data_IF_057906481739
#
_entry.id   IF_057906481739
#
_cell.length_a   1.000
_cell.length_b   1.000
_cell.length_c   1.000
_cell.angle_alpha   90.00
_cell.angle_beta   90.00
_cell.angle_gamma   90.00
#
_symmetry.space_group_name_H-M   'P 1'
#
loop_
_entity.id
_entity.type
_entity.pdbx_description
1 polymer ?
#
# COMPACT_ATOMS: atom_id res chain seq x y z
N UNK A 1 20.32 5.52 -23.89
CA UNK A 1 20.25 5.49 -21.62
C UNK A 1 19.17 7.44 -21.17
N UNK A 2 19.57 8.02 -21.27
CA UNK A 2 18.66 9.71 -21.14
C UNK A 2 16.90 9.21 -21.86
N UNK A 3 16.80 8.86 -22.54
CA UNK A 3 15.61 8.48 -22.88
C UNK A 3 14.39 7.82 -22.07
N UNK A 4 15.22 6.49 -21.83
CA UNK A 4 14.48 5.64 -21.16
C UNK A 4 13.99 6.33 -19.47
N UNK A 5 15.48 6.83 -19.22
CA UNK A 5 15.33 8.10 -17.46
C UNK A 5 13.80 8.23 -17.72
N UNK A 6 13.81 9.30 -18.86
CA UNK A 6 12.90 10.55 -19.01
C UNK A 6 11.57 9.89 -18.50
N UNK A 7 11.17 8.56 -19.76
CA UNK A 7 10.19 7.87 -19.98
C UNK A 7 9.79 7.04 -18.18
N UNK A 8 10.65 6.79 -17.93
CA UNK A 8 10.75 6.21 -16.51
C UNK A 8 9.75 7.44 -15.28
N UNK A 9 10.65 8.55 -15.40
CA UNK A 9 9.98 9.76 -14.63
C UNK A 9 8.38 10.41 -15.24
N UNK A 10 8.42 10.13 -16.30
CA UNK A 10 7.04 10.24 -17.03
C UNK A 10 6.07 9.43 -16.27
N UNK A 11 6.27 7.91 -16.56
CA UNK A 11 5.79 6.68 -15.93
C UNK A 11 5.23 7.66 -14.61
N UNK A 12 6.13 7.39 -13.56
CA UNK A 12 6.42 7.51 -11.68
C UNK A 12 5.24 8.89 -11.49
N UNK A 13 5.10 9.86 -12.60
CA UNK A 13 4.55 11.14 -12.14
C UNK A 13 3.07 10.84 -12.63
N UNK A 14 2.45 10.28 -13.61
CA UNK A 14 1.48 9.28 -13.85
C UNK A 14 0.70 8.76 -13.26
N UNK A 15 1.45 8.04 -13.05
CA UNK A 15 0.97 6.25 -12.08
C UNK A 15 1.43 6.77 -9.97
N UNK A 16 1.84 7.50 -9.97
CA UNK A 16 2.16 7.77 -8.67
C UNK A 16 1.99 9.21 -8.25
N UNK A 17 3.02 10.05 -8.44
CA UNK A 17 2.66 11.29 -7.71
C UNK A 17 1.50 12.05 -8.50
N UNK A 18 1.32 12.23 -9.08
CA UNK A 18 -0.04 12.54 -9.67
C UNK A 18 -1.40 12.02 -8.54
N UNK A 19 -1.63 10.83 -9.11
CA UNK A 19 -2.80 10.47 -8.18
C UNK A 19 -2.42 10.88 -6.88
N UNK A 20 -1.65 10.68 -6.13
CA UNK A 20 -1.26 11.17 -4.60
C UNK A 20 -1.50 12.14 -4.62
N UNK A 21 -0.68 13.22 -5.12
CA UNK A 21 -1.09 15.01 -5.01
C UNK A 21 -3.09 15.17 -4.91
N UNK A 22 -3.88 14.34 -6.11
CA UNK A 22 -5.39 14.59 -6.19
C UNK A 22 -5.70 13.73 -5.00
N UNK A 23 -5.63 12.59 -4.76
CA UNK A 23 -6.05 12.29 -3.28
C UNK A 23 -5.42 13.08 -2.42
N UNK A 24 -4.59 13.30 -1.69
CA UNK A 24 -4.35 14.39 -0.98
C UNK A 24 -5.26 15.73 -0.88
N UNK A 25 -5.06 16.24 -2.08
CA UNK A 25 -5.97 17.68 -2.11
C UNK A 25 -7.67 17.33 -1.78
N UNK A 26 -7.94 16.06 -2.65
CA UNK A 26 -9.54 15.93 -2.75
C UNK A 26 -9.78 15.90 -1.02
N UNK A 27 -8.87 14.74 -0.14
CA UNK A 27 -9.30 14.50 1.20
C UNK A 27 -8.91 15.64 2.10
N UNK A 28 -8.24 16.60 1.65
CA UNK A 28 -7.93 17.98 2.32
C UNK A 28 -8.84 18.80 2.01
N UNK A 29 -10.11 18.42 1.01
CA UNK A 29 -10.82 19.88 0.80
C UNK A 29 -12.55 19.06 0.74
N UNK A 30 -12.48 17.53 0.94
CA UNK A 30 -13.79 17.53 1.14
C UNK A 30 -14.03 17.21 2.01
N UNK A 31 -15.50 18.27 2.97
CA UNK A 31 -16.07 18.55 3.96
C UNK A 31 -17.35 17.47 4.49
N UNK A 32 -17.76 16.54 3.93
CA UNK A 32 -18.73 15.60 4.26
C UNK A 32 -18.49 14.38 4.90
N UNK A 33 -17.45 14.11 4.71
CA UNK A 33 -16.67 12.33 4.79
C UNK A 33 -17.30 11.56 3.47
N UNK A 34 -16.62 10.58 3.65
CA UNK A 34 -17.43 9.46 2.57
C UNK A 34 -18.22 8.23 3.22
N UNK A 35 -19.49 8.58 2.60
CA UNK A 35 -20.14 7.12 2.64
C UNK A 35 -19.92 5.60 2.93
N UNK A 36 -19.99 4.62 3.55
CA UNK A 36 -19.74 2.92 3.66
C UNK A 36 -19.95 2.91 1.98
N UNK A 37 -20.55 2.91 1.02
CA UNK A 37 -20.52 2.73 -0.18
C UNK A 37 -19.51 2.97 -1.15
N UNK A 38 -19.26 4.40 -0.69
CA UNK A 38 -17.94 4.63 -1.31
C UNK A 38 -17.24 4.09 -0.91
N UNK A 39 -16.18 3.98 0.36
CA UNK A 39 -15.36 3.19 0.79
C UNK A 39 -15.23 1.64 0.41
N UNK A 40 -16.15 1.14 -0.21
CA UNK A 40 -16.07 0.12 -0.98
C UNK A 40 -15.75 0.35 -2.51
N UNK A 41 -16.39 1.16 -2.83
CA UNK A 41 -16.68 1.43 -4.31
C UNK A 41 -14.83 2.14 -4.83
N UNK A 42 -14.80 3.02 -3.93
CA UNK A 42 -13.45 4.28 -4.44
C UNK A 42 -12.24 3.02 -4.06
N UNK A 43 -11.79 2.17 -3.34
CA UNK A 43 -10.59 1.46 -3.43
C UNK A 43 -10.54 0.42 -4.82
N UNK A 44 -12.01 -0.08 -5.43
CA UNK A 44 -12.18 -1.14 -5.96
C UNK A 44 -11.85 -0.39 -7.51
N UNK A 45 -12.74 1.15 -7.70
CA UNK A 45 -12.27 1.65 -8.76
C UNK A 45 -11.10 2.47 -9.11
N UNK A 46 -10.53 2.95 -8.07
CA UNK A 46 -9.15 3.70 -7.91
C UNK A 46 -8.06 2.96 -8.07
N UNK A 47 -8.32 1.54 -6.96
CA UNK A 47 -7.38 0.39 -6.96
C UNK A 47 -7.15 -0.20 -8.32
N UNK A 48 -8.39 -0.80 -9.11
CA UNK A 48 -8.16 -1.11 -10.13
C UNK A 48 -8.10 -0.42 -11.27
N UNK A 49 -8.09 0.70 -11.09
CA UNK A 49 -8.48 1.20 -12.19
C UNK A 49 -6.85 1.59 -12.06
N UNK A 50 -5.87 1.73 -11.26
CA UNK A 50 -4.56 2.26 -10.99
C UNK A 50 -4.01 1.07 -11.57
N UNK A 51 -4.16 -0.22 -11.26
CA UNK A 51 -3.35 -1.50 -11.53
C UNK A 51 -3.96 -1.87 -13.38
N UNK A 52 -4.66 -1.30 -14.19
CA UNK A 52 -4.80 -1.49 -15.34
C UNK A 52 -3.72 -0.22 -15.52
N UNK A 53 -4.36 0.93 -15.66
CA UNK A 53 -3.26 2.02 -15.84
C UNK A 53 -1.76 1.60 -16.06
N UNK A 54 -1.12 1.11 -14.41
CA UNK A 54 -0.24 0.22 -14.05
C UNK A 54 0.60 -0.48 -15.74
N UNK A 55 -0.24 -1.35 -15.67
CA UNK A 55 -0.23 -3.02 -16.76
C UNK A 55 -0.05 -2.03 -18.28
N UNK A 56 -1.27 -1.05 -18.60
CA UNK A 56 -1.11 0.16 -19.83
C UNK A 56 0.71 0.06 -19.69
N UNK A 57 0.80 1.68 -18.69
CA UNK A 57 2.77 2.11 -18.90
C UNK A 57 2.74 1.06 -18.97
N UNK A 58 3.31 0.35 -18.02
CA UNK A 58 4.48 -0.46 -18.29
C UNK A 58 4.71 -1.76 -19.35
N UNK A 59 3.55 -2.37 -20.37
CA UNK A 59 3.56 -3.06 -21.06
C UNK A 59 4.18 -2.61 -22.55
N UNK A 60 2.86 -0.70 -22.60
CA UNK A 60 3.03 -0.29 -23.83
C UNK A 60 4.21 0.93 -23.79
N UNK A 61 4.11 2.11 -22.86
CA UNK A 61 4.86 3.41 -22.83
C UNK A 61 6.38 2.74 -22.12
N UNK A 62 7.00 1.99 -21.44
CA UNK A 62 8.29 1.46 -20.69
C UNK A 62 8.78 0.37 -21.72
N UNK A 63 7.34 -0.56 -22.39
CA UNK A 63 7.78 -1.97 -22.60
C UNK A 63 8.94 -2.96 -21.74
N UNK A 64 7.84 -3.31 -20.86
CA UNK A 64 8.41 -3.59 -19.52
C UNK A 64 7.72 -4.73 -19.17
N UNK A 65 8.02 -5.90 -18.60
CA UNK A 65 6.85 -7.09 -18.40
C UNK A 65 6.36 -6.87 -16.40
N UNK A 66 5.32 -6.75 -16.46
CA UNK A 66 4.84 -7.40 -14.70
C UNK A 66 5.21 -8.41 -14.24
N UNK A 67 6.14 -9.37 -15.45
CA UNK A 67 6.55 -10.51 -14.46
C UNK A 67 7.99 -9.92 -13.40
N UNK A 68 8.56 -8.88 -14.40
CA UNK A 68 9.49 -8.55 -13.59
C UNK A 68 9.16 -8.08 -11.75
N UNK A 69 8.24 -7.59 -11.45
CA UNK A 69 7.64 -7.60 -10.01
C UNK A 69 7.74 -9.31 -9.18
N UNK A 70 7.82 -9.92 -10.19
CA UNK A 70 8.24 -11.47 -9.18
C UNK A 70 9.25 -12.39 -9.82
N UNK A 71 10.16 -11.64 -10.52
CA UNK A 71 10.93 -12.46 -11.19
C UNK A 71 12.19 -13.12 -10.23
N UNK A 72 12.44 -12.93 -8.93
CA UNK A 72 12.77 -13.76 -8.01
C UNK A 72 12.80 -15.21 -7.62
N UNK A 73 13.79 -16.14 -7.17
CA UNK A 73 13.29 -17.54 -7.26
C UNK A 73 12.86 -17.58 -6.10
N UNK A 74 11.33 -18.57 -6.41
CA UNK A 74 10.51 -18.83 -5.21
C UNK A 74 9.43 -19.68 -5.69
N UNK A 75 8.42 -20.09 -4.94
CA UNK A 75 7.67 -21.19 -5.01
C UNK A 75 6.14 -20.60 -4.23
N UNK A 76 5.05 -21.01 -4.36
CA UNK A 76 3.71 -20.83 -3.61
C UNK A 76 3.80 -20.63 -1.92
N UNK A 77 4.71 -22.21 -1.82
CA UNK A 77 4.59 -22.37 -0.49
C UNK A 77 5.30 -21.41 -0.21
N UNK A 78 6.97 -21.56 -0.02
CA UNK A 78 7.65 -20.23 -0.08
C UNK A 78 7.06 -18.97 0.41
N UNK A 79 6.42 -18.52 -0.71
CA UNK A 79 5.87 -17.09 -0.86
C UNK A 79 4.99 -16.97 0.28
N UNK A 80 3.91 -17.98 0.78
CA UNK A 80 3.37 -18.12 1.76
C UNK A 80 3.87 -17.95 3.04
N UNK A 81 5.26 -18.93 3.20
CA UNK A 81 5.95 -18.70 4.31
C UNK A 81 6.35 -17.40 4.82
N UNK A 82 6.81 -16.63 3.49
CA UNK A 82 6.95 -15.49 3.65
C UNK A 82 6.14 -13.88 3.86
N UNK A 83 4.62 -14.40 3.50
CA UNK A 83 4.12 -13.59 3.73
C UNK A 83 3.76 -13.86 4.97
N UNK A 84 3.46 -14.92 5.81
CA UNK A 84 2.92 -15.05 7.48
C UNK A 84 4.23 -14.51 8.10
N UNK A 85 5.52 -14.63 7.67
CA UNK A 85 6.67 -14.36 8.60
C UNK A 85 6.33 -12.81 8.40
N UNK A 86 6.05 -11.83 7.55
CA UNK A 86 5.85 -10.58 7.21
C UNK A 86 4.63 -9.87 8.05
N UNK A 87 3.93 -10.55 8.01
CA UNK A 87 2.27 -10.38 9.34
C UNK A 87 2.94 -10.44 10.50
N UNK A 88 3.81 -11.13 10.65
CA UNK A 88 4.31 -11.10 12.03
C UNK A 88 5.44 -10.02 12.22
N UNK A 89 5.98 -9.54 11.65
CA UNK A 89 7.57 -8.36 12.15
C UNK A 89 5.92 -7.51 11.56
N UNK A 90 5.21 -7.25 10.92
CA UNK A 90 4.04 -5.63 10.87
C UNK A 90 3.18 -5.48 12.17
N UNK A 91 2.89 -6.74 12.62
CA UNK A 91 2.00 -6.85 13.97
C UNK A 91 3.31 -6.56 15.45
N UNK A 92 4.97 -6.80 15.19
CA UNK A 92 5.67 -6.52 16.13
C UNK A 92 5.95 -5.12 15.57
N UNK A 93 6.00 -4.32 14.73
CA UNK A 93 5.94 -3.26 14.75
C UNK A 93 4.91 -2.33 14.85
N UNK A 94 3.82 -2.76 14.79
CA UNK A 94 2.91 -2.18 15.52
C UNK A 94 2.15 -1.81 16.73
N UNK A 95 3.20 -3.02 17.42
CA UNK A 95 3.15 -2.65 19.21
C UNK A 95 4.13 -1.98 19.44
N UNK A 96 5.33 -2.58 18.88
CA UNK A 96 6.79 -1.19 19.41
C UNK A 96 6.24 0.14 19.33
N UNK A 97 5.75 0.49 17.49
CA UNK A 97 5.25 1.50 17.07
C UNK A 97 4.36 2.18 18.10
N UNK A 98 3.42 1.67 18.81
CA UNK A 98 2.37 1.97 19.35
C UNK A 98 2.96 2.60 21.16
N UNK A 99 4.11 1.73 21.48
CA UNK A 99 4.63 2.15 22.99
C UNK A 99 5.56 2.94 23.00
N UNK A 100 6.12 3.45 21.41
CA UNK A 100 7.15 4.19 21.80
C UNK A 100 6.91 5.77 21.11
N UNK A 101 5.63 5.65 19.99
CA UNK A 101 5.55 6.96 19.05
C UNK A 101 4.69 7.58 19.99
N UNK A 102 3.22 6.95 19.83
CA UNK A 102 2.03 7.22 20.42
C UNK A 102 1.82 8.38 20.86
N UNK A 103 2.94 8.56 22.14
CA UNK A 103 2.54 10.13 23.19
C UNK A 103 3.20 11.20 22.45
N UNK A 104 4.06 11.24 21.31
CA UNK A 104 5.11 12.21 20.50
C UNK A 104 4.28 12.55 19.33
N UNK A 105 3.45 11.23 18.45
CA UNK A 105 2.64 11.35 16.88
C UNK A 105 1.63 11.78 17.40
N UNK A 106 0.45 12.53 16.70
CA UNK A 106 -0.60 12.63 16.11
C UNK A 106 -1.36 11.51 15.69
N UNK A 107 -2.51 10.77 15.92
CA UNK A 107 -3.35 9.43 15.16
C UNK A 107 -4.54 10.43 14.92
N UNK A 108 -5.19 10.47 13.66
CA UNK A 108 -6.02 11.20 13.32
C UNK A 108 -7.12 9.82 13.57
N UNK A 109 -8.13 9.26 13.95
CA UNK A 109 -9.20 8.26 14.01
C UNK A 109 -9.70 8.49 12.50
N UNK A 110 -9.99 7.37 11.76
CA UNK A 110 -11.05 7.73 10.50
C UNK A 110 -12.30 6.99 11.30
N UNK A 111 -13.52 7.91 11.05
CA UNK A 111 -14.51 7.53 11.91
C UNK A 111 -15.65 7.06 11.10
N UNK A 112 -14.85 7.39 9.54
CA UNK A 112 -15.91 6.92 8.43
C UNK A 112 -15.60 5.16 8.12
N UNK A 113 -14.48 5.04 7.73
CA UNK A 113 -14.04 3.91 8.48
C UNK A 113 -14.21 2.65 9.29
N UNK A 114 -14.63 3.14 10.96
CA UNK A 114 -15.58 3.20 11.95
C UNK A 114 -16.91 2.66 11.49
N UNK A 115 -17.85 3.69 10.77
CA UNK A 115 -19.23 3.66 10.41
C UNK A 115 -19.45 2.27 9.45
N UNK A 116 -18.41 2.54 8.23
CA UNK A 116 -18.34 1.24 7.88
C UNK A 116 -18.13 -0.43 8.21
N UNK A 117 -17.54 -0.66 9.45
CA UNK A 117 -16.95 -1.77 10.18
C UNK A 117 -18.37 -2.07 10.99
N UNK A 118 -18.92 -1.11 11.28
CA UNK A 118 -20.55 -1.00 11.98
C UNK A 118 -21.27 -1.83 11.13
N UNK A 119 -21.66 -1.02 9.89
CA UNK A 119 -22.34 -1.68 9.09
C UNK A 119 -22.25 -3.31 8.49
N UNK A 120 -21.24 -3.38 8.67
CA UNK A 120 -20.51 -4.48 8.17
C UNK A 120 -21.19 -5.61 9.05
N UNK A 121 -21.02 -5.07 10.33
CA UNK A 121 -21.76 -6.16 11.40
C UNK A 121 -23.01 -6.86 11.11
N UNK A 122 -23.56 -5.52 10.41
CA UNK A 122 -25.38 -5.71 10.57
C UNK A 122 -25.68 -6.14 9.04
N UNK A 123 -24.58 -6.54 7.78
CA UNK A 123 -24.65 -6.59 6.40
C UNK A 123 -23.72 -7.60 6.06
N UNK A 124 -23.51 -8.92 5.82
CA UNK A 124 -22.60 -9.73 5.82
C UNK A 124 -22.64 -9.43 4.13
N UNK A 125 -23.40 -8.80 3.25
CA UNK A 125 -22.55 -8.34 1.60
C UNK A 125 -21.99 -7.33 1.69
N UNK A 126 -21.56 -6.64 2.58
CA UNK A 126 -20.82 -5.32 3.01
C UNK A 126 -19.00 -6.01 3.25
N UNK A 127 -19.86 -6.94 4.21
CA UNK A 127 -18.50 -7.56 5.12
C UNK A 127 -17.80 -8.84 3.89
N UNK A 128 -18.27 -9.46 3.13
CA UNK A 128 -18.04 -10.14 2.05
C UNK A 128 -16.80 -9.18 0.50
N UNK A 129 -17.36 -8.37 0.07
CA UNK A 129 -17.00 -7.52 -0.36
C UNK A 129 -16.26 -6.57 0.22
N UNK A 130 -16.10 -6.22 1.33
CA UNK A 130 -14.63 -5.80 2.03
C UNK A 130 -13.21 -7.21 2.19
N UNK A 131 -13.52 -8.01 2.97
CA UNK A 131 -12.59 -8.73 3.15
C UNK A 131 -12.57 -9.61 1.39
N UNK A 132 -13.46 -9.31 0.67
CA UNK A 132 -13.01 -9.94 -0.72
C UNK A 132 -12.02 -8.74 -1.82
N UNK A 133 -12.99 -8.24 -2.92
CA UNK A 133 -12.36 -7.75 -3.83
C UNK A 133 -11.70 -6.46 -3.01
N UNK A 134 -12.09 -5.81 -1.91
CA UNK A 134 -11.31 -4.71 -1.45
C UNK A 134 -10.22 -4.34 -1.10
N UNK A 135 -9.88 -5.34 -0.18
CA UNK A 135 -9.14 -5.67 0.79
C UNK A 135 -8.13 -6.21 -0.28
N UNK A 136 -8.27 -7.13 -0.91
CA UNK A 136 -7.51 -8.04 -1.95
C UNK A 136 -6.74 -7.39 -2.99
N UNK A 137 -7.65 -6.44 -3.84
CA UNK A 137 -7.26 -5.66 -5.42
C UNK A 137 -7.82 -4.91 -4.24
N UNK A 138 -8.33 -4.13 -4.09
CA UNK A 138 -8.82 -2.23 -4.48
C UNK A 138 -7.69 -1.50 -3.41
N UNK A 139 -6.58 -2.66 -1.83
CA UNK A 139 -5.94 -1.98 -1.39
C UNK A 139 -5.06 -2.97 -1.78
N UNK A 140 -4.66 -4.31 -0.74
CA UNK A 140 -3.46 -4.53 -0.76
C UNK A 140 -2.68 -5.15 -2.01
N UNK A 141 -3.30 -5.70 -2.92
CA UNK A 141 -2.69 -5.40 -4.37
C UNK A 141 -1.88 -4.22 -5.19
N UNK A 142 -3.45 -3.37 -5.34
CA UNK A 142 -2.81 -1.91 -5.58
C UNK A 142 -1.73 -1.20 -4.87
N UNK A 143 -1.77 -1.16 -3.71
CA UNK A 143 -0.55 -0.67 -2.83
C UNK A 143 0.50 -1.15 -2.98
N UNK A 144 0.75 -2.40 -3.02
CA UNK A 144 1.93 -2.55 -3.01
C UNK A 144 2.67 -3.12 -4.64
N UNK A 145 1.72 -2.97 -5.45
CA UNK A 145 2.06 -2.52 -7.26
C UNK A 145 3.01 -1.15 -7.28
N UNK A 146 2.11 -0.26 -6.64
CA UNK A 146 2.52 0.66 -6.35
C UNK A 146 4.00 1.01 -6.15
N UNK A 147 4.03 0.65 -4.95
CA UNK A 147 5.56 0.50 -4.28
C UNK A 147 6.70 -0.06 -4.55
N UNK A 148 6.12 -0.99 -5.65
CA UNK A 148 6.99 -1.78 -5.76
C UNK A 148 7.68 -1.17 -7.57
N UNK A 149 6.83 -0.30 -8.03
CA UNK A 149 6.81 0.12 -9.02
C UNK A 149 7.71 1.10 -9.13
N UNK A 150 7.29 2.01 -8.00
CA UNK A 150 7.63 3.40 -7.43
C UNK A 150 9.42 2.68 -7.21
N UNK A 151 9.91 2.34 -6.47
CA UNK A 151 10.65 1.67 -5.85
C UNK A 151 11.79 1.04 -7.20
N UNK A 152 11.60 0.28 -7.80
CA UNK A 152 12.26 -0.08 -9.40
C UNK A 152 12.68 0.67 -10.25
N UNK A 153 11.42 1.56 -10.12
CA UNK A 153 11.70 2.96 -11.57
C UNK A 153 12.82 3.58 -10.57
N UNK A 154 12.77 4.02 -9.34
CA UNK A 154 13.53 5.10 -8.94
C UNK A 154 15.08 4.22 -8.88
N UNK A 155 15.01 3.08 -8.29
CA UNK A 155 16.61 2.10 -8.39
C UNK A 155 17.09 2.16 -10.14
N UNK A 156 16.50 2.51 -10.79
CA UNK A 156 16.96 2.26 -12.20
C UNK A 156 17.27 3.31 -12.94
N UNK A 157 17.45 4.46 -12.34
CA UNK A 157 17.93 6.05 -12.17
C UNK A 157 19.43 5.77 -11.98
N UNK A 158 19.54 4.78 -11.21
CA UNK A 158 21.47 4.56 -11.11
C UNK A 158 21.50 3.27 -10.65
N UNK A 159 22.90 2.67 -10.60
CA UNK A 159 23.27 1.35 -10.20
C UNK A 159 24.20 1.69 -8.74
N UNK A 160 24.43 2.82 -8.51
CA UNK A 160 24.45 3.14 -7.30
C UNK A 160 24.48 2.43 -6.12
N UNK A 161 25.01 1.76 -4.96
CA UNK A 161 24.48 0.93 -3.68
C UNK A 161 23.93 2.11 -2.60
N UNK A 162 24.39 3.48 -2.94
CA UNK A 162 24.11 4.45 -2.22
C UNK A 162 22.80 5.08 -2.56
N UNK A 163 22.37 5.33 -4.08
CA UNK A 163 21.27 5.35 -4.46
C UNK A 163 20.46 4.46 -4.13
N UNK A 164 20.63 3.48 -4.01
CA UNK A 164 19.39 2.13 -3.57
C UNK A 164 18.80 2.59 -1.84
N UNK A 165 19.62 2.79 -1.35
CA UNK A 165 19.25 3.30 0.00
C UNK A 165 18.47 4.34 -0.17
N UNK A 166 18.63 5.57 -0.90
CA UNK A 166 18.03 6.40 -1.22
C UNK A 166 16.65 6.00 -1.55
N UNK A 167 16.62 5.40 -2.88
CA UNK A 167 15.41 5.18 -3.37
C UNK A 167 14.20 3.99 -2.41
N UNK A 168 15.28 3.17 -1.92
CA UNK A 168 14.43 2.71 -0.54
C UNK A 168 13.36 3.82 0.37
N UNK A 169 14.47 4.71 0.91
CA UNK A 169 14.06 5.79 1.81
C UNK A 169 12.44 6.46 0.64
N UNK A 170 13.32 7.15 -0.18
CA UNK A 170 12.07 7.99 -1.17
C UNK A 170 10.80 7.20 -1.51
N UNK A 171 10.74 5.70 -1.94
CA UNK A 171 9.74 4.78 -1.83
C UNK A 171 8.75 5.55 -0.47
N UNK A 172 9.63 4.99 0.79
CA UNK A 172 8.61 4.60 1.82
C UNK A 172 8.21 6.03 2.61
N UNK A 173 8.99 7.36 1.84
CA UNK A 173 8.62 8.74 2.38
C UNK A 173 7.42 8.84 1.62
N UNK A 174 7.39 8.32 0.96
CA UNK A 174 6.31 8.70 -0.41
C UNK A 174 4.91 7.66 0.15
N UNK A 175 4.95 6.85 0.11
CA UNK A 175 3.84 6.14 0.64
C UNK A 175 3.82 6.16 2.09
N UNK A 176 4.22 6.66 2.97
CA UNK A 176 3.87 7.21 4.37
C UNK A 176 3.19 8.43 4.14
N UNK A 177 3.77 9.21 3.33
CA UNK A 177 2.92 10.83 2.98
C UNK A 177 1.34 10.70 2.11
N UNK A 178 1.13 9.08 1.52
CA UNK A 178 0.16 8.81 1.00
C UNK A 178 -1.18 8.49 1.99
N UNK A 179 -0.42 8.44 3.34
CA UNK A 179 -1.41 8.16 4.63
C UNK A 179 -1.40 9.67 5.76
N UNK A 180 -1.30 10.76 4.65
CA UNK A 180 -1.59 12.25 5.69
C UNK A 180 -2.33 11.84 6.30
N UNK A 181 -3.88 11.28 5.90
CA UNK A 181 -5.46 11.72 6.39
C UNK A 181 -5.64 10.74 8.30
N UNK A 182 -4.30 9.66 8.16
CA UNK A 182 -4.19 9.06 9.38
C UNK A 182 -3.41 10.14 10.18
N UNK A 183 -3.03 11.06 10.21
CA UNK A 183 -1.73 12.20 11.25
C UNK A 183 -0.47 11.47 10.89
N UNK A 184 0.54 11.95 11.93
CA UNK A 184 2.00 12.01 12.03
C UNK A 184 2.13 11.08 12.07
N UNK A 185 1.29 10.28 12.94
CA UNK A 185 1.71 8.77 13.40
C UNK A 185 1.64 7.75 12.85
N UNK A 186 0.39 7.83 11.71
CA UNK A 186 0.12 7.34 10.32
C UNK A 186 1.08 7.22 9.50
N UNK A 187 1.57 8.10 9.33
CA UNK A 187 2.84 8.75 8.03
C UNK A 187 4.32 8.06 8.57
N UNK A 188 4.41 8.47 9.92
CA UNK A 188 5.72 7.81 10.31
C UNK A 188 6.04 5.81 10.54
N UNK A 189 4.69 5.21 10.99
CA UNK A 189 4.58 4.07 11.37
C UNK A 189 4.42 3.20 9.62
N UNK A 190 3.71 3.98 8.80
CA UNK A 190 2.93 3.34 7.07
C UNK A 190 4.66 3.45 6.65
N UNK A 191 5.46 4.41 6.60
CA UNK A 191 6.94 4.68 6.14
C UNK A 191 7.19 3.44 6.76
N UNK A 192 7.71 3.63 8.23
CA UNK A 192 8.72 2.15 8.48
C UNK A 192 8.64 0.75 7.99
N UNK A 193 6.83 0.26 7.74
CA UNK A 193 6.91 -0.10 7.07
C UNK A 193 7.02 -0.73 5.91
N UNK A 194 7.14 0.41 5.16
CA UNK A 194 7.20 0.32 3.67
C UNK A 194 8.95 0.32 3.77
N UNK A 195 9.67 0.55 4.49
CA UNK A 195 11.37 0.09 4.73
C UNK A 195 11.31 -1.22 4.43
N UNK A 196 10.64 -2.03 5.90
CA UNK A 196 10.54 -3.37 5.67
C UNK A 196 10.44 -3.83 4.26
N UNK A 197 9.11 -3.77 3.95
CA UNK A 197 8.85 -4.57 2.31
C UNK A 197 9.55 -3.90 1.35
N UNK A 198 10.29 -2.82 1.47
CA UNK A 198 11.22 -2.34 0.10
C UNK A 198 12.55 -2.75 0.32
N UNK A 199 13.25 -3.51 1.76
CA UNK A 199 14.15 -4.13 1.89
C UNK A 199 14.06 -5.59 1.25
N UNK A 200 12.64 -6.54 1.73
CA UNK A 200 12.40 -7.44 1.30
C UNK A 200 11.99 -7.57 0.04
N UNK A 201 11.61 -6.52 -0.69
CA UNK A 201 11.34 -6.49 -2.28
C UNK A 201 12.73 -6.56 -3.25
N UNK A 202 13.87 -5.75 -2.39
CA UNK A 202 15.53 -5.43 -3.00
C UNK A 202 16.23 -7.17 -2.50
N UNK A 203 15.61 -7.82 -1.56
CA UNK A 203 16.57 -8.86 -1.45
C UNK A 203 15.77 -10.11 -2.22
N UNK A 204 14.31 -10.34 -2.30
CA UNK A 204 13.90 -11.66 -3.16
C UNK A 204 13.12 -11.19 -4.08
N UNK A 205 12.87 -10.17 -4.47
CA UNK A 205 12.28 -9.48 -5.97
C UNK A 205 10.99 -10.27 -5.90
N UNK A 206 10.10 -10.26 -4.86
CA UNK A 206 9.15 -11.12 -4.94
C UNK A 206 7.80 -10.29 -4.71
N UNK A 207 6.55 -10.14 -5.25
CA UNK A 207 5.42 -8.83 -5.06
C UNK A 207 4.27 -10.07 -4.30
N UNK A 208 4.29 -11.59 -4.41
CA UNK A 208 3.33 -11.88 -3.83
C UNK A 208 3.18 -12.12 -2.36
N UNK A 209 4.51 -12.28 -1.56
CA UNK A 209 4.28 -12.32 -0.17
C UNK A 209 4.08 -10.89 0.60
N UNK A 210 4.40 -9.64 -0.38
CA UNK A 210 4.21 -8.38 -0.08
C UNK A 210 2.65 -8.24 0.14
N UNK A 211 2.06 -8.36 -0.92
CA UNK A 211 0.45 -8.83 -1.09
C UNK A 211 -0.46 -9.73 0.20
N UNK A 212 0.17 -10.67 -0.08
CA UNK A 212 -0.89 -11.44 1.33
C UNK A 212 -0.18 -10.96 2.83
N UNK A 213 0.92 -10.64 2.78
CA UNK A 213 1.05 -10.08 4.53
C UNK A 213 0.32 -8.25 4.65
N UNK A 214 0.34 -8.25 3.62
CA UNK A 214 -0.72 -6.53 4.04
C UNK A 214 -2.02 -6.86 4.11
N UNK A 215 -2.60 -7.97 3.20
CA UNK A 215 -4.13 -8.44 3.15
C UNK A 215 -4.13 -8.65 4.54
N UNK A 216 -3.50 -10.05 4.77
CA UNK A 216 -3.69 -10.21 6.35
C UNK A 216 -3.39 -9.79 7.34
N UNK A 217 -2.33 -8.48 7.40
CA UNK A 217 -2.24 -7.52 8.27
C UNK A 217 -3.56 -6.30 8.57
N UNK A 218 -4.02 -5.98 7.57
CA UNK A 218 -5.24 -4.91 7.29
C UNK A 218 -6.41 -5.94 7.90
N UNK A 219 -6.77 -7.01 7.31
CA UNK A 219 -7.88 -7.77 7.51
C UNK A 219 -7.70 -8.39 8.86
N UNK A 220 -6.71 -9.03 9.84
CA UNK A 220 -6.65 -9.11 11.28
C UNK A 220 -7.00 -8.05 12.05
N UNK A 221 -6.52 -7.44 11.86
CA UNK A 221 -6.83 -5.41 12.70
C UNK A 221 -8.44 -5.52 12.11
N UNK A 222 -9.04 -5.23 11.25
CA UNK A 222 -10.69 -5.01 10.62
C UNK A 222 -11.42 -6.16 11.45
N UNK A 223 -11.19 -7.51 11.52
CA UNK A 223 -11.54 -8.90 11.54
C UNK A 223 -11.65 -8.55 13.32
N UNK A 224 -10.28 -7.86 14.35
CA UNK A 224 -10.58 -7.77 15.45
C UNK A 224 -11.74 -6.51 15.99
N UNK A 225 -11.29 -5.48 14.89
CA UNK A 225 -12.23 -4.68 15.53
C UNK A 225 -13.48 -5.16 15.87
N UNK A 226 -14.07 -5.73 14.78
CA UNK A 226 -15.24 -6.17 13.96
C UNK A 226 -15.66 -7.67 15.60
N UNK A 227 -14.92 -7.88 16.02
CA UNK A 227 -15.43 -8.36 17.37
C UNK A 227 -15.43 -8.22 18.78
N UNK A 228 -14.29 -7.18 18.70
CA UNK A 228 -14.12 -7.02 20.34
C UNK A 228 -14.90 -5.00 20.37
N UNK A 229 -15.48 -4.49 19.22
CA UNK A 229 -15.61 -3.01 19.45
C UNK A 229 -17.26 -3.40 20.08
N UNK A 230 -17.33 -2.83 21.26
CA UNK A 230 -18.67 -2.38 21.92
C UNK A 230 -19.88 -2.90 21.18
N UNK A 231 -21.07 -3.79 21.41
CA UNK A 231 -22.56 -3.03 20.14
C UNK A 231 -23.27 -1.51 20.87
#
# INVERSE_FOLDING_TARGET
>A
MQHQKVKTLVALLLIVLIPFALMLWYRAHESGGFASMELILYPLLFGGGSIISLWIIKNYFLKESLKDFNSGKGNIVKDLLWAIALTGIYFILFYVERMTLSEILTFRSNNELLGLMLEMRENPLLLILWFGPVLWIGIALYEELIRVFLLTSLWRLSPSKIWMVAAILITSIITGLAHWSQGSYGIVTIAIKSIVACVFFYKYRRLLPLVISHALYDGIQVGMLLITYPQ
#
